data_IF_557305150434
#
_entry.id   IF_557305150434
#
_cell.length_a   1.000
_cell.length_b   1.000
_cell.length_c   1.000
_cell.angle_alpha   90.00
_cell.angle_beta   90.00
_cell.angle_gamma   90.00
#
_symmetry.space_group_name_H-M   'P 1'
#
loop_
_entity.id
_entity.type
_entity.pdbx_description
1 polymer ?
#
# COMPACT_ATOMS: atom_id res chain seq x y z
N UNK A 1 -58.32 18.25 14.59
CA UNK A 1 -57.78 17.72 14.88
C UNK A 1 -57.08 16.85 13.60
N UNK A 2 -57.20 16.54 12.34
CA UNK A 2 -56.51 15.50 11.43
C UNK A 2 -55.77 16.26 11.01
N UNK A 3 -55.84 17.60 11.09
CA UNK A 3 -54.86 18.46 10.13
C UNK A 3 -53.45 18.60 11.44
N UNK A 4 -53.42 18.83 12.52
CA UNK A 4 -52.19 18.81 13.46
C UNK A 4 -51.51 17.31 13.44
N UNK A 5 -52.65 15.73 13.26
CA UNK A 5 -51.76 14.92 13.18
C UNK A 5 -50.86 14.56 12.23
N UNK A 6 -50.90 15.16 10.91
CA UNK A 6 -50.77 14.75 9.77
C UNK A 6 -49.86 15.99 9.77
N UNK A 7 -49.20 17.33 10.41
CA UNK A 7 -48.37 18.03 10.37
C UNK A 7 -47.21 17.48 11.64
N UNK A 8 -47.57 17.39 12.41
CA UNK A 8 -46.71 16.38 13.40
C UNK A 8 -46.23 15.12 12.83
N UNK A 9 -46.70 14.07 11.97
CA UNK A 9 -46.27 12.90 10.89
C UNK A 9 -45.56 13.44 9.88
N UNK A 10 -45.62 14.41 9.23
CA UNK A 10 -44.87 15.10 8.22
C UNK A 10 -43.46 15.54 9.22
N UNK A 11 -43.43 16.15 10.15
CA UNK A 11 -42.28 16.91 11.16
C UNK A 11 -41.34 15.59 11.80
N UNK A 12 -41.89 14.65 12.17
CA UNK A 12 -41.43 13.55 12.51
C UNK A 12 -40.24 12.80 11.23
N UNK A 13 -41.17 12.61 10.23
CA UNK A 13 -40.19 12.29 8.70
C UNK A 13 -39.18 12.66 8.32
N UNK A 14 -39.92 14.31 8.81
CA UNK A 14 -38.29 14.96 8.42
C UNK A 14 -37.16 15.15 8.88
N UNK A 15 -37.52 14.53 10.32
CA UNK A 15 -36.46 14.54 11.65
C UNK A 15 -35.83 13.09 11.09
N UNK A 16 -36.28 12.11 10.64
CA UNK A 16 -35.82 11.12 10.27
C UNK A 16 -34.89 10.98 9.28
N UNK A 17 -35.42 11.84 8.21
CA UNK A 17 -34.78 11.77 7.05
C UNK A 17 -33.32 12.61 7.35
N UNK A 18 -33.67 13.85 8.25
CA UNK A 18 -32.29 14.45 8.64
C UNK A 18 -30.83 13.88 9.49
N UNK A 19 -31.39 12.64 10.16
CA UNK A 19 -30.61 11.74 10.60
C UNK A 19 -29.75 11.04 9.72
N UNK A 20 -30.40 10.74 8.83
CA UNK A 20 -29.87 9.36 7.50
C UNK A 20 -28.72 10.02 6.55
N UNK A 21 -28.42 11.26 6.80
CA UNK A 21 -26.73 11.66 6.52
C UNK A 21 -25.97 10.60 7.28
N UNK A 22 -25.60 9.83 6.46
CA UNK A 22 -24.69 8.79 7.14
C UNK A 22 -23.36 9.54 6.30
N UNK A 23 -22.38 9.72 7.89
CA UNK A 23 -21.11 10.21 7.60
C UNK A 23 -20.90 8.96 6.97
N UNK A 24 -20.58 9.07 5.86
CA UNK A 24 -19.36 8.10 5.32
C UNK A 24 -18.39 8.81 5.65
N UNK A 25 -17.77 7.70 6.45
CA UNK A 25 -16.60 8.03 6.99
C UNK A 25 -15.41 7.58 5.52
N UNK A 26 -15.01 8.54 5.41
CA UNK A 26 -14.28 8.28 3.95
C UNK A 26 -13.14 7.77 4.72
N UNK A 27 -12.96 6.32 4.21
CA UNK A 27 -11.73 6.00 4.97
C UNK A 27 -10.79 6.84 4.14
N UNK A 28 -10.29 7.20 5.02
CA UNK A 28 -8.82 7.80 4.84
C UNK A 28 -7.93 7.24 4.06
N UNK A 29 -7.47 7.40 3.17
CA UNK A 29 -6.73 6.60 2.12
C UNK A 29 -5.56 6.13 3.03
N UNK A 30 -5.35 5.27 3.65
CA UNK A 30 -4.10 4.90 4.04
C UNK A 30 -2.96 4.27 3.34
N UNK A 31 -2.12 5.44 3.28
CA UNK A 31 -0.37 4.73 2.17
C UNK A 31 -0.17 3.48 3.60
N UNK A 32 0.07 2.45 2.58
CA UNK A 32 1.49 1.43 3.21
C UNK A 32 2.55 1.34 2.70
N UNK A 33 4.14 1.42 3.46
CA UNK A 33 5.10 1.52 2.59
C UNK A 33 5.32 0.30 3.27
N UNK A 34 6.49 -0.42 2.54
CA UNK A 34 6.76 -1.81 2.44
C UNK A 34 8.74 -1.36 2.11
N UNK A 35 9.45 -1.85 3.32
CA UNK A 35 10.91 -1.58 2.72
C UNK A 35 11.82 -3.13 3.41
N UNK A 36 12.58 -3.79 3.19
CA UNK A 36 13.19 -5.11 3.06
C UNK A 36 13.44 -6.01 2.63
N UNK A 37 13.60 -6.85 2.55
CA UNK A 37 14.38 -8.42 1.97
C UNK A 37 13.01 -9.06 1.00
N UNK A 38 13.93 -10.45 0.23
CA UNK A 38 12.99 -11.46 0.16
C UNK A 38 11.53 -11.18 1.14
N UNK A 39 11.39 -11.35 1.87
CA UNK A 39 9.70 -11.70 3.04
C UNK A 39 9.04 -10.72 2.56
N UNK A 40 9.23 -9.84 1.79
CA UNK A 40 8.01 -8.34 1.60
C UNK A 40 8.43 -8.14 0.04
N UNK A 41 9.41 -8.71 -0.75
CA UNK A 41 9.47 -8.34 -1.73
C UNK A 41 7.93 -8.50 -2.80
N UNK A 42 7.67 -7.68 -3.26
CA UNK A 42 6.25 -7.55 -3.93
C UNK A 42 6.44 -7.68 -5.73
N UNK A 43 7.44 -7.62 -5.97
CA UNK A 43 7.62 -8.03 -7.33
C UNK A 43 8.97 -7.14 -7.62
N UNK A 44 9.41 -6.13 -6.85
CA UNK A 44 10.51 -5.45 -7.29
C UNK A 44 11.61 -6.40 -8.22
N UNK A 45 12.12 -7.08 -7.64
CA UNK A 45 13.10 -7.98 -8.54
C UNK A 45 12.75 -8.68 -9.53
N UNK A 46 11.71 -9.04 -10.36
CA UNK A 46 11.43 -9.06 -11.45
C UNK A 46 11.18 -8.41 -12.52
N UNK A 47 11.70 -6.61 -12.32
CA UNK A 47 12.20 -5.99 -12.72
C UNK A 47 13.55 -5.67 -13.28
N UNK A 48 14.00 -6.20 -12.41
CA UNK A 48 15.60 -6.52 -12.31
C UNK A 48 16.66 -6.83 -12.84
N UNK A 49 17.56 -6.83 -13.93
CA UNK A 49 18.86 -7.88 -14.54
C UNK A 49 19.60 -8.73 -12.72
N UNK A 50 18.58 -9.62 -11.86
CA UNK A 50 19.51 -10.16 -11.21
C UNK A 50 19.02 -11.53 -11.29
N UNK A 51 19.83 -12.42 -10.34
CA UNK A 51 19.47 -14.11 -10.09
C UNK A 51 18.29 -13.85 -8.85
N UNK A 52 18.39 -13.01 -8.19
CA UNK A 52 17.26 -13.31 -6.79
C UNK A 52 15.88 -12.95 -7.49
N UNK A 53 15.32 -13.30 -8.22
CA UNK A 53 13.81 -13.41 -9.19
C UNK A 53 12.90 -14.68 -8.59
N UNK A 54 12.03 -14.50 -8.37
CA UNK A 54 10.41 -14.90 -7.76
C UNK A 54 9.20 -15.03 -9.13
N UNK A 55 10.30 -15.57 -10.22
CA UNK A 55 9.12 -15.38 -11.74
C UNK A 55 9.20 -16.94 -12.50
N UNK A 56 9.50 -17.81 -11.37
CA UNK A 56 9.12 -19.14 -12.08
C UNK A 56 8.95 -19.93 -10.60
N UNK A 57 7.99 -21.37 -10.77
CA UNK A 57 7.68 -22.21 -10.25
C UNK A 57 8.92 -22.70 -8.91
N UNK A 58 8.40 -22.80 -7.80
CA UNK A 58 7.16 -23.23 -6.87
C UNK A 58 6.73 -21.78 -6.60
N UNK A 59 7.24 -20.29 -7.10
CA UNK A 59 6.40 -19.24 -6.61
C UNK A 59 5.12 -18.89 -7.13
N UNK A 60 4.66 -18.59 -6.31
CA UNK A 60 2.70 -18.40 -7.20
C UNK A 60 1.73 -19.38 -7.27
N UNK A 61 2.36 -20.65 -7.09
CA UNK A 61 1.33 -21.84 -7.68
C UNK A 61 0.02 -22.05 -6.39
N UNK A 62 -0.13 -20.88 -5.82
CA UNK A 62 -1.47 -20.95 -4.54
C UNK A 62 -2.36 -20.09 -4.81
N UNK A 63 -1.55 -19.05 -6.32
CA UNK A 63 -2.41 -18.03 -6.39
C UNK A 63 -3.63 -18.82 -7.40
N UNK A 64 -4.96 -17.77 -7.59
CA UNK A 64 -5.62 -18.57 -8.50
C UNK A 64 -5.44 -18.21 -9.92
N UNK A 65 -4.53 -17.66 -10.47
CA UNK A 65 -3.96 -17.85 -11.71
C UNK A 65 -2.65 -18.77 -11.47
N UNK A 66 -2.20 -19.54 -10.58
CA UNK A 66 -0.98 -20.57 -10.52
C UNK A 66 0.39 -20.12 -11.43
N UNK A 67 0.35 -18.68 -11.15
CA UNK A 67 1.64 -17.84 -11.71
C UNK A 67 2.47 -16.91 -10.59
N UNK A 68 3.82 -17.28 -11.50
CA UNK A 68 4.66 -16.22 -10.23
C UNK A 68 4.11 -14.94 -9.97
N UNK A 69 4.34 -14.53 -9.28
CA UNK A 69 3.98 -12.85 -8.69
C UNK A 69 5.14 -11.77 -8.65
N UNK A 70 6.08 -12.49 -8.44
CA UNK A 70 7.38 -11.58 -8.27
C UNK A 70 7.54 -11.64 -6.41
N UNK A 71 6.47 -12.52 -5.27
CA UNK A 71 6.62 -12.76 -4.36
C UNK A 71 7.27 -14.09 -4.26
N UNK A 72 8.26 -14.13 -3.18
CA UNK A 72 8.95 -14.92 -2.90
C UNK A 72 8.45 -15.91 -1.74
N UNK A 73 6.98 -16.49 -2.51
CA UNK A 73 6.13 -17.01 -1.61
C UNK A 73 5.12 -18.27 -2.55
N UNK A 74 4.43 -19.37 -2.04
CA UNK A 74 3.57 -20.18 -3.13
C UNK A 74 2.21 -19.03 -3.22
N UNK A 75 2.40 -17.73 -2.39
CA UNK A 75 0.50 -17.52 -2.32
C UNK A 75 1.27 -16.09 -2.16
N UNK A 76 0.57 -15.57 -1.10
CA UNK A 76 0.39 -14.25 -0.36
C UNK A 76 1.76 -14.11 -0.01
N UNK A 77 2.13 -13.09 0.49
CA UNK A 77 3.46 -12.86 1.27
C UNK A 77 2.95 -11.46 2.39
N UNK A 78 3.37 -11.65 3.76
CA UNK A 78 3.39 -10.67 4.88
C UNK A 78 2.82 -9.01 4.44
N UNK A 79 3.05 -8.24 3.54
CA UNK A 79 2.74 -6.88 2.99
C UNK A 79 0.93 -7.13 2.43
N UNK A 80 0.88 -8.73 1.64
CA UNK A 80 -0.07 -8.51 1.02
C UNK A 80 -1.64 -8.90 2.27
N UNK A 81 -1.32 -9.67 3.56
CA UNK A 81 -2.24 -9.76 4.46
C UNK A 81 -2.25 -8.67 5.82
N UNK A 82 -1.32 -7.77 5.55
CA UNK A 82 -1.34 -6.07 6.28
C UNK A 82 -2.44 -5.44 5.14
N UNK A 83 -2.43 -5.37 3.89
CA UNK A 83 -3.38 -5.44 3.27
C UNK A 83 -4.45 -5.58 3.20
N UNK A 84 -4.89 -6.39 3.11
CA UNK A 84 -6.36 -7.46 3.90
C UNK A 84 -6.56 -6.38 4.62
N UNK A 85 -5.82 -6.89 5.81
CA UNK A 85 -6.36 -5.89 7.30
C UNK A 85 -6.29 -4.79 7.22
N UNK A 86 -5.62 -4.21 6.71
CA UNK A 86 -6.59 -2.43 6.31
C UNK A 86 -7.37 -2.37 5.59
N UNK A 87 -7.86 -3.60 5.03
CA UNK A 87 -8.93 -3.07 3.84
C UNK A 87 -8.64 -2.76 2.86
N UNK A 88 -7.32 -2.38 2.09
CA UNK A 88 -6.51 -1.97 0.90
C UNK A 88 -6.10 -2.98 0.53
N UNK A 89 -6.15 -2.49 -1.17
CA UNK A 89 -5.46 -3.26 -2.20
C UNK A 89 -4.15 -3.27 -1.82
N UNK A 90 -3.37 -4.96 -2.32
CA UNK A 90 -2.16 -4.63 -2.15
C UNK A 90 -1.25 -4.05 -3.10
N UNK A 91 0.01 -3.72 -2.11
CA UNK A 91 0.65 -2.22 -2.84
C UNK A 91 1.47 -2.84 -3.68
N UNK A 92 1.82 -2.01 -5.08
CA UNK A 92 2.57 -2.66 -6.12
C UNK A 92 3.74 -2.03 -5.64
N UNK A 93 4.95 -3.03 -6.20
CA UNK A 93 6.39 -2.82 -6.32
C UNK A 93 6.47 -1.60 -6.99
N UNK A 94 7.42 -0.70 -6.23
CA UNK A 94 8.02 0.69 -6.89
C UNK A 94 8.16 0.96 -7.99
N UNK A 95 9.22 -0.68 -8.76
CA UNK A 95 9.65 -0.74 -10.17
C UNK A 95 7.93 -0.83 -10.96
N UNK A 96 7.48 -0.87 -10.72
CA UNK A 96 5.92 -1.65 -11.37
C UNK A 96 5.12 -0.39 -12.39
N UNK A 97 5.32 -0.59 -13.75
CA UNK A 97 4.61 0.81 -14.63
C UNK A 97 3.80 0.82 -14.21
N UNK A 98 2.84 -0.14 -13.40
CA UNK A 98 0.94 0.23 -12.96
C UNK A 98 1.04 1.40 -11.93
N UNK A 99 2.34 1.47 -10.84
CA UNK A 99 2.53 2.32 -9.96
C UNK A 99 2.32 3.82 -10.45
N UNK A 100 1.11 4.46 -10.65
CA UNK A 100 0.63 5.67 -11.39
C UNK A 100 -0.57 6.23 -11.05
N UNK A 101 -0.92 7.93 -11.29
CA UNK A 101 -1.84 8.27 -11.21
C UNK A 101 -2.84 7.75 -9.61
N UNK A 102 -3.78 7.13 -9.32
CA UNK A 102 -4.51 6.92 -7.71
C UNK A 102 -3.89 5.53 -7.33
N UNK A 103 -3.19 4.77 -8.07
CA UNK A 103 -2.40 3.79 -6.92
C UNK A 103 -1.23 4.11 -6.38
N UNK A 104 -0.72 5.23 -6.67
CA UNK A 104 0.25 5.96 -5.47
C UNK A 104 -0.16 6.67 -4.49
N UNK A 105 -2.08 6.45 -4.07
CA UNK A 105 -2.32 6.60 -2.75
C UNK A 105 -2.58 5.52 -2.10
N UNK A 106 -2.62 4.08 -2.85
CA UNK A 106 -2.88 2.96 -1.85
C UNK A 106 -0.81 2.89 -0.89
N UNK A 107 -0.04 3.82 -1.97
CA UNK A 107 1.21 3.50 -1.40
C UNK A 107 2.05 2.60 -1.56
N UNK A 108 3.41 1.78 -1.66
CA UNK A 108 4.23 1.17 -2.45
C UNK A 108 5.04 -0.06 -1.68
N UNK A 109 5.47 -0.58 -2.38
CA UNK A 109 6.77 -1.97 -2.30
C UNK A 109 8.02 -1.34 -2.25
N UNK A 110 8.73 -1.26 -1.18
CA UNK A 110 10.17 -0.59 -2.22
C UNK A 110 11.09 -1.94 -2.08
N UNK A 111 10.85 -2.91 -1.55
CA UNK A 111 11.36 -4.10 -0.61
C UNK A 111 12.43 -4.82 -1.89
N UNK A 112 13.53 -5.48 -1.80
CA UNK A 112 14.44 -6.30 -2.31
C UNK A 112 14.93 -7.47 -2.36
N UNK A 113 14.51 -8.91 -2.36
CA UNK A 113 15.05 -9.94 -2.08
C UNK A 113 16.52 -9.62 -2.76
N UNK A 114 17.21 -10.54 -1.58
CA UNK A 114 18.64 -10.40 -1.45
C UNK A 114 19.65 -9.32 -0.71
N UNK A 115 18.55 -8.80 -0.52
CA UNK A 115 19.17 -7.30 0.46
C UNK A 115 19.31 -7.62 1.75
N UNK A 116 20.11 -7.29 2.71
CA UNK A 116 20.14 -7.03 3.92
C UNK A 116 20.15 -5.64 4.33
N UNK A 117 20.61 -5.49 5.99
CA UNK A 117 20.96 -4.13 6.66
C UNK A 117 21.85 -3.84 6.02
N UNK A 118 23.20 -4.71 5.82
CA UNK A 118 24.65 -4.30 5.78
C UNK A 118 24.59 -3.91 4.08
N UNK A 119 25.16 -3.21 3.42
CA UNK A 119 25.55 -2.67 2.38
C UNK A 119 26.08 -3.51 1.37
N UNK A 120 26.68 -4.65 2.12
CA UNK A 120 27.55 -5.66 1.49
C UNK A 120 26.87 -7.18 1.83
N UNK A 121 25.65 -6.91 2.47
CA UNK A 121 24.51 -7.90 2.21
C UNK A 121 24.26 -8.66 0.87
N UNK A 122 24.22 -9.77 0.53
CA UNK A 122 23.69 -9.55 -0.67
C UNK A 122 24.42 -9.71 -2.19
N UNK A 123 25.80 -9.38 -1.76
CA UNK A 123 26.84 -8.91 -2.91
C UNK A 123 26.80 -9.93 -3.94
N UNK A 124 26.73 -11.54 -3.74
CA UNK A 124 26.51 -12.01 -5.10
C UNK A 124 25.39 -12.06 -5.66
N UNK A 125 24.17 -11.49 -5.57
CA UNK A 125 22.98 -10.79 -6.14
C UNK A 125 23.42 -9.33 -7.32
N UNK A 126 23.63 -9.44 -8.27
CA UNK A 126 23.76 -8.33 -9.39
C UNK A 126 22.47 -7.30 -9.07
N UNK A 127 22.39 -6.41 -9.32
CA UNK A 127 21.30 -5.16 -9.54
C UNK A 127 20.30 -5.46 -8.57
N UNK A 128 20.64 -5.45 -7.19
CA UNK A 128 19.23 -5.61 -5.95
C UNK A 128 18.90 -4.22 -5.36
N UNK A 129 17.64 -3.68 -5.31
CA UNK A 129 17.70 -2.58 -4.48
C UNK A 129 17.91 -2.49 -3.37
N UNK A 130 19.38 -2.22 -2.39
CA UNK A 130 19.94 -1.90 -1.40
C UNK A 130 18.96 -0.56 -0.44
N UNK A 131 18.81 -1.09 1.05
CA UNK A 131 18.53 -0.38 1.69
C UNK A 131 18.61 1.29 1.37
N UNK A 132 19.69 1.67 1.19
CA UNK A 132 19.56 3.13 0.99
C UNK A 132 18.67 3.35 -0.16
N UNK A 133 19.09 2.63 -1.41
CA UNK A 133 18.42 2.62 -2.99
C UNK A 133 16.77 2.78 -2.55
N UNK A 134 16.45 1.96 -1.58
CA UNK A 134 14.98 1.76 -1.21
C UNK A 134 14.43 3.26 -0.25
N UNK A 135 15.17 3.90 0.66
CA UNK A 135 15.16 5.43 0.85
C UNK A 135 14.77 6.31 -0.46
N UNK A 136 15.89 6.41 -0.83
CA UNK A 136 16.05 7.35 -2.38
C UNK A 136 14.69 7.03 -3.70
N UNK A 137 14.49 5.40 -3.39
CA UNK A 137 12.93 5.77 -3.95
C UNK A 137 11.70 6.45 -3.25
N UNK A 138 11.85 6.10 -2.16
CA UNK A 138 10.92 6.69 -1.59
C UNK A 138 10.86 8.19 -1.75
N UNK A 139 11.67 8.79 -1.78
CA UNK A 139 11.72 10.18 -1.70
C UNK A 139 11.42 10.45 -3.31
N UNK A 140 11.86 9.59 -4.22
CA UNK A 140 11.41 9.56 -5.52
C UNK A 140 9.69 9.60 -5.57
N UNK A 141 9.23 8.89 -5.04
CA UNK A 141 7.90 8.27 -4.32
C UNK A 141 7.04 9.00 -4.04
N UNK A 142 7.42 10.38 -2.83
CA UNK A 142 6.99 11.33 -2.69
C UNK A 142 6.80 12.64 -2.97
N UNK A 143 8.13 12.96 -4.38
CA UNK A 143 7.79 13.21 -5.08
C UNK A 143 6.69 13.18 -6.55
N UNK A 144 6.40 12.02 -6.84
CA UNK A 144 5.30 11.61 -7.91
C UNK A 144 3.99 11.79 -7.35
N UNK A 145 4.05 11.69 -5.88
CA UNK A 145 2.30 11.78 -5.24
C UNK A 145 2.33 13.41 -4.84
N UNK A 146 3.52 14.19 -4.75
CA UNK A 146 3.15 15.89 -4.38
C UNK A 146 2.87 16.17 -5.76
N UNK A 147 3.46 15.85 -7.13
CA UNK A 147 3.02 15.96 -8.04
C UNK A 147 1.11 15.96 -8.34
N UNK A 148 0.59 14.84 -7.84
CA UNK A 148 -0.57 14.30 -8.14
C UNK A 148 -1.52 14.89 -6.98
N UNK A 149 -1.18 14.82 -6.37
CA UNK A 149 -2.26 15.48 -5.10
C UNK A 149 -2.00 17.14 -4.75
N UNK A 150 -0.55 17.63 -4.74
CA UNK A 150 -0.14 18.90 -4.03
C UNK A 150 0.51 18.38 -3.21
N UNK A 151 1.55 19.62 -2.50
CA UNK A 151 2.41 19.64 -1.63
C UNK A 151 1.78 19.40 -0.31
N UNK A 152 0.75 20.06 0.10
CA UNK A 152 0.13 20.06 1.31
C UNK A 152 -0.85 18.63 1.31
N UNK A 153 -1.29 18.26 0.45
CA UNK A 153 -2.03 16.97 1.07
C UNK A 153 -0.69 15.77 0.71
N UNK A 154 0.06 15.58 -0.01
CA UNK A 154 1.24 14.76 0.22
C UNK A 154 1.85 14.42 1.20
N UNK A 155 2.14 16.03 2.11
CA UNK A 155 3.12 16.18 3.73
C UNK A 155 1.81 15.55 4.28
N UNK A 156 0.60 15.83 4.28
CA UNK A 156 -0.49 15.23 5.33
C UNK A 156 -0.45 13.53 4.95
N UNK A 157 -0.17 13.22 3.98
CA UNK A 157 -0.28 11.89 3.71
C UNK A 157 1.11 11.01 4.46
N UNK A 158 2.25 11.85 4.38
CA UNK A 158 3.43 11.85 5.20
C UNK A 158 3.37 11.62 6.68
N UNK A 159 2.80 12.80 7.25
CA UNK A 159 2.80 13.62 8.81
C UNK A 159 1.74 12.84 9.14
N UNK A 160 0.97 12.06 8.90
CA UNK A 160 -0.17 11.14 8.91
C UNK A 160 0.37 10.15 10.15
N UNK A 161 1.96 9.73 9.61
CA UNK A 161 2.53 9.03 10.50
C UNK A 161 2.62 9.44 11.85
N UNK A 162 2.33 9.98 12.59
CA UNK A 162 2.11 10.62 13.73
C UNK A 162 0.89 10.64 14.57
N UNK A 163 0.18 11.07 14.06
CA UNK A 163 -1.52 11.27 14.61
C UNK A 163 -2.27 10.29 14.14
N UNK A 164 -2.72 9.75 15.34
CA UNK A 164 -3.35 8.50 15.57
C UNK A 164 -4.67 7.79 14.73
N UNK A 165 -5.41 8.91 14.13
CA UNK A 165 -6.64 8.64 13.18
C UNK A 165 -6.23 8.50 11.47
N UNK A 166 -5.24 8.54 11.30
CA UNK A 166 -4.54 8.37 10.24
C UNK A 166 -3.34 7.43 9.87
N UNK A 167 -3.58 6.35 9.66
CA UNK A 167 -2.60 5.57 9.74
C UNK A 167 -1.52 5.45 8.67
N UNK A 168 -0.62 5.65 8.71
CA UNK A 168 0.28 5.14 7.40
C UNK A 168 1.33 3.92 8.09
N UNK A 169 1.42 3.32 7.36
CA UNK A 169 1.93 1.70 8.43
C UNK A 169 3.28 1.78 7.60
N UNK A 170 4.49 1.84 7.92
CA UNK A 170 5.52 1.09 7.76
C UNK A 170 6.10 0.06 8.25
N UNK A 171 6.81 -1.18 7.14
CA UNK A 171 7.01 -2.43 7.56
C UNK A 171 8.39 -2.51 6.94
N UNK A 172 9.67 -2.43 8.22
CA UNK A 172 10.93 -2.89 7.82
C UNK A 172 10.93 -4.04 8.14
N UNK A 173 11.56 -5.37 7.37
CA UNK A 173 11.51 -6.84 7.44
C UNK A 173 12.81 -6.72 6.91
N UNK A 174 13.90 -7.11 7.70
CA UNK A 174 15.61 -7.80 7.45
C UNK A 174 15.73 -8.67 8.08
N UNK A 175 16.55 -10.04 7.78
CA UNK A 175 17.42 -10.74 8.06
C UNK A 175 18.88 -10.26 8.12
#
# INVERSE_FOLDING_TARGET
MANSMVLVSLMALGLLMAFSTTTQVEAAARAFFVFGDSLVDNGNNNYLATTARADSPPYGIDTPTRRPTGRFSNGKNIPDFISDALGSEPTLPYLSPELRGEKLLVGANFASAGVGILNDTGIQFINIIRMFRQLQYFQEYQTRLAELVGNDEAQRIDKNLLDSQYSTTFVFIGS
#
